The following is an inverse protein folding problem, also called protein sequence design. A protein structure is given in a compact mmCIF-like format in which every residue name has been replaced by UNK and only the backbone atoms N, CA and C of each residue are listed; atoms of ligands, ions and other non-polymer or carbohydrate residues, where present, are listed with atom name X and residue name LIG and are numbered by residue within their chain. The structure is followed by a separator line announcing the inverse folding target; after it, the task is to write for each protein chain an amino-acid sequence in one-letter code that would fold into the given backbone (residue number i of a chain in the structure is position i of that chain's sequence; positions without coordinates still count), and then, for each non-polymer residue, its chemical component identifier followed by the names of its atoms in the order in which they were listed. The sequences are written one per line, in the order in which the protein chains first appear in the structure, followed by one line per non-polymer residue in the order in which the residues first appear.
data_IF_902898295560
#
_entry.id   IF_902898295560
#
_cell.length_a   1.000
_cell.length_b   1.000
_cell.length_c   1.000
_cell.angle_alpha   90.00
_cell.angle_beta   90.00
_cell.angle_gamma   90.00
#
_symmetry.space_group_name_H-M   'P 1'
#
loop_
_entity.id
_entity.type
_entity.pdbx_description
1 polymer ?
#
# COMPACT_ATOMS: atom_id res chain seq x y z
N UNK A 1 -8.93 -7.54 -6.05
CA UNK A 1 -9.44 -8.61 -5.90
C UNK A 1 -9.42 -8.75 -4.37
N UNK A 2 -10.15 -9.42 -3.67
CA UNK A 2 -10.07 -9.39 -2.28
C UNK A 2 -10.94 -10.94 -1.79
N UNK A 3 -9.62 -11.77 -0.71
CA UNK A 3 -10.37 -12.84 -0.78
C UNK A 3 -10.23 -13.29 0.62
N UNK A 4 -10.55 -14.25 1.28
CA UNK A 4 -10.07 -14.38 2.78
C UNK A 4 -9.24 -15.67 2.37
N UNK A 5 -8.03 -15.56 3.45
CA UNK A 5 -6.79 -16.11 3.29
C UNK A 5 -6.77 -17.04 4.92
N UNK A 6 -6.99 -18.41 4.63
CA UNK A 6 -7.12 -19.21 5.78
C UNK A 6 -5.91 -20.64 5.59
N UNK A 7 -5.23 -20.82 4.49
CA UNK A 7 -4.42 -21.75 3.86
C UNK A 7 -3.13 -21.48 2.71
N UNK A 8 -2.25 -21.49 2.68
CA UNK A 8 -1.13 -21.60 1.82
C UNK A 8 -2.01 -21.68 0.51
N UNK A 9 -2.87 -22.69 0.20
CA UNK A 9 -3.27 -23.11 -1.22
C UNK A 9 -4.38 -21.44 -1.79
N UNK A 10 -5.15 -21.32 -0.55
CA UNK A 10 -5.87 -20.15 -0.64
C UNK A 10 -5.09 -18.52 -1.01
N UNK A 11 -3.43 -18.60 -0.82
CA UNK A 11 -2.50 -17.69 -1.02
C UNK A 11 -2.40 -17.55 -2.47
N UNK A 12 -1.92 -18.78 -2.72
CA UNK A 12 -1.45 -19.29 -4.31
C UNK A 12 -2.67 -19.12 -5.42
N UNK A 13 -3.66 -19.59 -5.09
CA UNK A 13 -5.32 -19.87 -5.44
C UNK A 13 -5.23 -18.34 -6.27
N UNK A 14 -5.69 -17.50 -5.05
CA UNK A 14 -5.62 -16.13 -5.20
C UNK A 14 -4.65 -15.03 -6.09
N UNK A 15 -3.04 -15.56 -5.93
CA UNK A 15 -2.70 -14.68 -6.64
C UNK A 15 -2.01 -15.33 -7.96
N UNK A 16 -2.75 -16.64 -8.74
CA UNK A 16 -2.88 -17.37 -9.56
C UNK A 16 -3.53 -16.62 -10.78
N UNK A 17 -4.81 -16.44 -9.80
CA UNK A 17 -5.88 -15.53 -10.56
C UNK A 17 -5.51 -14.28 -11.03
N UNK A 18 -4.55 -13.49 -10.32
CA UNK A 18 -4.69 -11.98 -10.51
C UNK A 18 -3.05 -12.10 -11.38
N UNK A 19 -2.14 -12.49 -11.24
CA UNK A 19 -0.54 -12.74 -11.50
C UNK A 19 -0.68 -13.68 -13.30
N UNK A 20 -0.08 -12.56 -13.79
CA UNK A 20 -0.83 -12.99 -15.38
C UNK A 20 1.04 -13.94 -15.55
N UNK A 21 0.15 -14.85 -16.67
CA UNK A 21 1.41 -15.96 -16.73
C UNK A 21 2.37 -15.43 -18.37
N UNK A 22 3.29 -15.62 -17.33
CA UNK A 22 4.67 -14.98 -18.29
C UNK A 22 5.69 -15.62 -18.61
N UNK A 23 6.58 -15.40 -19.25
CA UNK A 23 8.17 -15.86 -19.61
C UNK A 23 9.11 -14.93 -20.00
N UNK A 24 10.35 -15.04 -19.72
CA UNK A 24 11.63 -14.19 -19.74
C UNK A 24 12.13 -14.73 -21.30
N UNK A 25 11.70 -14.21 -22.01
CA UNK A 25 12.49 -14.36 -23.40
C UNK A 25 13.49 -13.03 -23.92
N UNK A 26 14.78 -13.70 -24.96
CA UNK A 26 15.53 -13.01 -25.21
C UNK A 26 15.17 -12.27 -25.96
N UNK A 27 15.79 -10.70 -26.20
CA UNK A 27 15.12 -10.24 -28.04
C UNK A 27 15.95 -10.01 -29.10
N UNK A 28 15.90 -10.18 -30.31
CA UNK A 28 16.36 -10.03 -31.08
C UNK A 28 16.23 -8.80 -32.14
N UNK A 29 17.25 -8.32 -32.95
CA UNK A 29 17.13 -7.49 -33.87
C UNK A 29 16.02 -7.57 -35.13
N UNK A 30 15.91 -6.67 -36.08
CA UNK A 30 15.35 -6.77 -37.43
C UNK A 30 16.18 -8.15 -38.05
N UNK A 31 17.58 -8.29 -37.91
CA UNK A 31 18.15 -9.44 -39.08
C UNK A 31 18.17 -10.27 -38.15
N UNK A 32 17.33 -10.67 -36.89
CA UNK A 32 17.47 -12.16 -36.26
C UNK A 32 18.93 -12.38 -35.24
N UNK A 33 19.68 -11.19 -34.76
CA UNK A 33 20.43 -11.36 -33.89
C UNK A 33 19.91 -10.98 -32.60
N UNK A 34 20.48 -11.74 -31.54
CA UNK A 34 20.35 -11.24 -30.09
C UNK A 34 20.51 -10.50 -29.72
N UNK A 35 19.70 -9.51 -28.88
CA UNK A 35 19.92 -8.70 -28.21
C UNK A 35 20.39 -8.70 -26.90
N UNK A 36 21.73 -7.79 -26.16
CA UNK A 36 21.80 -7.81 -24.55
C UNK A 36 20.69 -7.37 -24.14
N UNK A 37 19.43 -7.56 -23.86
CA UNK A 37 18.37 -6.82 -23.35
C UNK A 37 17.27 -8.33 -23.49
N UNK A 38 16.85 -8.21 -22.46
CA UNK A 38 15.61 -9.31 -22.32
C UNK A 38 14.36 -8.83 -21.92
N UNK A 39 13.08 -9.66 -22.10
CA UNK A 39 11.92 -8.71 -21.63
C UNK A 39 10.82 -9.63 -21.24
N UNK A 40 9.93 -9.60 -20.54
CA UNK A 40 8.73 -10.40 -20.12
C UNK A 40 7.92 -10.34 -20.66
N UNK A 41 7.45 -11.55 -21.15
CA UNK A 41 6.03 -11.49 -22.20
C UNK A 41 5.23 -12.44 -21.51
N UNK A 42 3.59 -11.94 -22.04
CA UNK A 42 2.75 -13.05 -21.71
C UNK A 42 2.83 -14.28 -22.19
N UNK A 43 2.08 -15.28 -21.60
CA UNK A 43 3.05 -16.36 -21.59
C UNK A 43 2.40 -16.67 -24.02
N UNK A 44 1.02 -15.82 -23.34
CA UNK A 44 0.54 -16.36 -25.06
C UNK A 44 -0.49 -14.65 -25.23
N UNK A 45 -1.19 -14.80 -26.48
CA UNK A 45 -1.46 -13.57 -26.90
C UNK A 45 -3.11 -13.57 -25.74
N UNK A 46 -4.01 -14.45 -25.93
CA UNK A 46 -5.00 -14.96 -24.91
C UNK A 46 -4.83 -14.62 -23.38
N UNK A 47 -3.72 -14.97 -23.01
CA UNK A 47 -3.59 -14.64 -21.43
C UNK A 47 -2.93 -12.62 -21.72
N UNK A 48 -2.35 -12.40 -22.88
CA UNK A 48 -1.99 -10.93 -23.16
C UNK A 48 -3.46 -10.21 -23.23
N UNK A 49 -4.76 -10.32 -23.79
CA UNK A 49 -5.95 -9.81 -23.91
C UNK A 49 -6.79 -9.88 -22.88
N UNK A 50 -6.44 -11.18 -22.02
CA UNK A 50 -7.34 -11.27 -20.49
C UNK A 50 -6.88 -10.02 -19.96
N UNK A 51 -5.65 -9.49 -19.84
CA UNK A 51 -4.87 -8.29 -18.77
C UNK A 51 -5.25 -7.01 -19.68
N UNK A 52 -5.70 -6.83 -21.05
CA UNK A 52 -6.12 -5.37 -21.87
C UNK A 52 -5.05 -5.49 -23.16
N UNK A 53 -4.05 -6.13 -23.29
CA UNK A 53 -3.12 -6.14 -23.89
C UNK A 53 -2.90 -6.46 -25.47
N UNK A 54 -2.53 -5.83 -26.31
CA UNK A 54 -2.90 -5.87 -27.94
C UNK A 54 -1.31 -7.15 -28.09
N UNK A 55 -0.45 -7.18 -27.57
CA UNK A 55 0.66 -8.06 -28.11
C UNK A 55 1.33 -8.97 -26.94
N UNK A 56 1.83 -9.51 -26.74
CA UNK A 56 2.53 -10.56 -25.79
C UNK A 56 3.75 -9.63 -24.89
N UNK A 57 4.07 -8.35 -25.21
CA UNK A 57 5.29 -7.91 -24.20
C UNK A 57 4.56 -7.09 -22.91
N UNK A 58 4.96 -7.76 -21.81
CA UNK A 58 4.94 -6.90 -20.73
C UNK A 58 5.98 -5.74 -20.60
N UNK A 59 7.03 -5.93 -20.72
CA UNK A 59 8.33 -4.77 -20.19
C UNK A 59 9.34 -5.35 -20.65
N UNK A 60 10.27 -4.59 -20.94
CA UNK A 60 11.56 -4.87 -21.52
C UNK A 60 12.54 -4.28 -20.71
N UNK A 61 13.95 -4.39 -20.57
CA UNK A 61 14.53 -3.33 -19.92
C UNK A 61 16.03 -3.65 -20.70
N UNK A 62 16.90 -2.48 -20.93
CA UNK A 62 17.74 -2.11 -21.35
C UNK A 62 19.26 -2.44 -21.24
N UNK A 63 18.73 -2.86 -19.76
CA UNK A 63 19.91 -2.52 -18.83
C UNK A 63 21.04 -3.98 -18.64
N UNK A 64 21.37 -4.64 -20.02
CA UNK A 64 22.15 -5.66 -20.13
C UNK A 64 21.97 -7.04 -19.59
N UNK A 65 22.51 -7.89 -19.81
CA UNK A 65 22.54 -9.32 -19.49
C UNK A 65 22.58 -9.37 -17.80
N UNK A 66 22.36 -8.61 -17.16
CA UNK A 66 23.30 -8.98 -15.72
C UNK A 66 21.80 -8.58 -14.97
N UNK A 67 20.60 -7.65 -15.86
CA UNK A 67 19.32 -7.25 -14.83
C UNK A 67 18.83 -8.63 -15.14
N UNK A 68 18.21 -8.79 -13.65
CA UNK A 68 17.84 -10.09 -13.18
C UNK A 68 15.92 -9.44 -12.83
N UNK A 69 15.34 -10.30 -13.82
CA UNK A 69 13.84 -9.91 -13.60
C UNK A 69 13.34 -10.96 -12.42
N UNK A 70 12.54 -10.45 -11.21
CA UNK A 70 11.60 -11.76 -10.93
C UNK A 70 10.70 -12.16 -11.10
N UNK A 71 10.59 -13.00 -11.19
CA UNK A 71 9.79 -14.15 -11.97
C UNK A 71 8.33 -14.13 -11.17
N UNK A 72 7.10 -14.46 -12.27
CA UNK A 72 5.95 -14.93 -10.65
C UNK A 72 6.02 -15.61 -9.52
N UNK A 73 6.81 -16.87 -9.87
CA UNK A 73 6.72 -17.49 -8.29
C UNK A 73 7.67 -16.98 -7.21
N UNK A 74 8.61 -16.47 -8.05
CA UNK A 74 9.59 -15.61 -6.90
C UNK A 74 8.45 -14.60 -6.16
N UNK A 75 7.19 -13.94 -6.71
CA UNK A 75 6.49 -12.98 -5.65
C UNK A 75 5.32 -14.21 -5.12
N UNK A 76 5.02 -15.19 -5.24
CA UNK A 76 4.18 -15.89 -5.12
C UNK A 76 5.06 -16.57 -3.29
N UNK A 77 5.71 -17.11 -4.03
CA UNK A 77 6.62 -17.66 -2.75
C UNK A 77 7.26 -16.68 -1.54
N UNK A 78 7.10 -15.16 -2.00
CA UNK A 78 7.44 -14.16 -1.35
C UNK A 78 5.96 -14.12 -0.37
N UNK A 79 4.91 -13.71 -1.08
CA UNK A 79 3.32 -13.71 -0.46
C UNK A 79 3.26 -14.97 0.56
N UNK A 80 3.53 -16.06 0.41
CA UNK A 80 3.63 -17.71 0.68
C UNK A 80 4.25 -17.40 2.11
N UNK A 81 5.54 -16.89 1.79
CA UNK A 81 6.40 -16.66 3.11
C UNK A 81 6.19 -15.80 4.32
N UNK A 82 5.41 -14.77 3.76
CA UNK A 82 4.88 -13.73 4.53
C UNK A 82 3.52 -14.24 5.16
N UNK A 83 2.46 -15.07 4.34
CA UNK A 83 1.61 -15.85 5.23
C UNK A 83 2.08 -17.11 6.19
N UNK A 84 2.99 -17.51 6.22
CA UNK A 84 3.90 -18.75 7.35
C UNK A 84 3.96 -17.68 8.04
N UNK A 85 5.22 -16.20 8.07
CA UNK A 85 5.66 -16.57 9.04
C UNK A 85 4.36 -15.44 9.99
N UNK A 86 3.45 -15.13 9.20
CA UNK A 86 2.17 -14.40 10.01
C UNK A 86 1.71 -15.71 11.16
N UNK A 87 1.15 -16.65 10.54
CA UNK A 87 1.31 -18.06 11.36
C UNK A 87 2.09 -18.20 12.79
N UNK A 88 3.32 -18.17 12.38
CA UNK A 88 3.88 -18.77 13.13
C UNK A 88 4.42 -17.79 14.24
N UNK A 89 3.96 -16.70 14.29
CA UNK A 89 3.48 -15.65 15.15
C UNK A 89 2.22 -15.85 15.96
N UNK A 90 1.37 -16.76 15.95
CA UNK A 90 0.38 -16.95 16.60
C UNK A 90 -0.88 -15.92 15.72
N UNK A 91 -0.73 -15.11 14.60
CA UNK A 91 -1.19 -14.35 13.98
C UNK A 91 -2.54 -15.08 13.18
N UNK A 92 -3.45 -14.81 12.40
CA UNK A 92 -4.19 -15.26 11.03
C UNK A 92 -4.47 -14.18 10.06
N UNK A 93 -3.73 -14.86 9.07
CA UNK A 93 -4.18 -13.79 7.70
C UNK A 93 -5.28 -14.05 7.27
N UNK A 94 -6.26 -13.14 7.67
CA UNK A 94 -7.71 -12.89 7.41
C UNK A 94 -8.10 -12.29 6.06
N UNK A 95 -7.19 -11.76 5.70
CA UNK A 95 -7.83 -11.09 4.01
C UNK A 95 -6.63 -10.69 3.46
N UNK A 96 -6.50 -11.01 1.83
CA UNK A 96 -5.53 -10.70 1.08
C UNK A 96 -6.31 -9.73 0.32
N UNK A 97 -5.71 -8.48 -0.16
CA UNK A 97 -6.27 -7.89 -1.61
C UNK A 97 -4.89 -8.01 -2.54
N UNK A 98 -5.52 -7.83 -3.73
CA UNK A 98 -4.20 -7.86 -4.89
C UNK A 98 -4.83 -7.49 -6.10
N UNK A 99 -3.89 -6.61 -6.76
CA UNK A 99 -4.48 -6.04 -7.83
C UNK A 99 -3.28 -6.14 -9.01
N UNK A 100 -3.33 -6.15 -10.06
CA UNK A 100 -2.43 -5.76 -11.31
C UNK A 100 -2.70 -5.13 -12.18
N UNK A 101 -1.57 -3.82 -11.78
CA UNK A 101 -1.75 -2.69 -12.68
C UNK A 101 -1.07 -2.39 -13.74
N UNK A 102 -1.67 -2.05 -15.40
CA UNK A 102 -1.00 -1.78 -16.47
C UNK A 102 0.32 -2.85 -16.37
N UNK A 103 0.25 -3.80 -16.06
CA UNK A 103 1.66 -4.86 -16.60
C UNK A 103 2.49 -4.89 -16.09
N UNK A 104 2.73 -3.95 -14.93
CA UNK A 104 4.35 -3.60 -14.60
C UNK A 104 4.61 -4.32 -13.26
N UNK A 105 2.99 -3.68 -12.19
CA UNK A 105 3.38 -4.71 -11.24
C UNK A 105 2.03 -5.38 -10.25
N UNK A 106 2.41 -5.99 -9.01
CA UNK A 106 1.09 -6.79 -8.27
C UNK A 106 1.37 -6.36 -7.22
N UNK A 107 0.36 -5.59 -6.31
CA UNK A 107 0.12 -5.24 -5.73
C UNK A 107 -0.48 -6.03 -4.78
N UNK A 108 0.08 -6.65 -3.25
CA UNK A 108 -1.14 -7.73 -2.10
C UNK A 108 -0.99 -6.82 -1.13
N UNK A 109 -1.59 -7.12 0.06
CA UNK A 109 -1.85 -6.28 0.93
C UNK A 109 -2.59 -7.88 1.62
N UNK A 110 -1.56 -8.36 3.04
CA UNK A 110 -2.25 -9.09 3.71
C UNK A 110 -2.77 -8.44 5.21
N UNK A 111 -4.10 -8.54 5.23
CA UNK A 111 -3.91 -8.38 6.72
C UNK A 111 -3.81 -9.17 8.08
N UNK A 112 -3.62 -8.66 9.26
CA UNK A 112 -3.11 -9.68 10.19
C UNK A 112 -4.05 -9.35 11.23
N UNK A 113 -4.95 -10.60 11.86
CA UNK A 113 -5.42 -10.62 12.88
C UNK A 113 -4.38 -11.40 14.24
N UNK A 114 -4.33 -10.44 15.18
CA UNK A 114 -3.78 -10.96 16.08
C UNK A 114 -4.87 -11.59 17.58
N UNK A 115 -4.91 -13.05 17.69
CA UNK A 115 -5.89 -13.91 18.14
C UNK A 115 -5.91 -12.83 19.73
N UNK A 116 -5.23 -12.16 20.57
CA UNK A 116 -5.33 -11.58 21.74
C UNK A 116 -5.02 -10.58 21.66
N UNK A 117 -4.74 -9.87 20.52
CA UNK A 117 -4.60 -8.04 20.29
C UNK A 117 -5.64 -7.81 19.34
N UNK A 118 -6.74 -7.52 19.64
CA UNK A 118 -8.12 -6.85 18.58
C UNK A 118 -7.88 -4.84 19.48
N UNK A 119 -7.15 -4.38 18.78
CA UNK A 119 -6.66 -2.87 18.80
C UNK A 119 -8.29 -2.34 18.27
N UNK A 120 -8.67 -1.57 18.97
CA UNK A 120 -10.13 -0.54 19.34
C UNK A 120 -9.50 0.73 20.24
N UNK A 121 -9.03 1.68 19.04
CA UNK A 121 -8.57 2.86 19.54
C UNK A 121 -10.68 3.38 19.95
N UNK A 122 -11.40 3.32 21.29
CA UNK A 122 -12.05 3.59 21.37
C UNK A 122 -13.28 2.47 20.72
N UNK A 123 -13.80 2.79 18.95
CA UNK A 123 -15.10 2.13 18.42
C UNK A 123 -14.13 1.80 16.94
N UNK A 124 -12.85 2.25 16.83
CA UNK A 124 -11.96 1.99 15.82
C UNK A 124 -11.17 1.48 15.67
N UNK A 125 -11.59 -0.07 14.54
CA UNK A 125 -10.94 -1.53 14.73
C UNK A 125 -9.77 -1.15 13.80
N UNK A 126 -8.42 -1.40 13.76
CA UNK A 126 -7.50 -1.56 13.26
C UNK A 126 -6.66 -2.42 13.14
N UNK A 127 -6.58 -3.14 11.94
CA UNK A 127 -5.38 -4.33 11.80
C UNK A 127 -4.24 -3.65 11.06
N UNK A 128 -2.81 -4.59 11.81
CA UNK A 128 -1.84 -4.46 11.10
C UNK A 128 -1.57 -5.34 9.86
N UNK A 129 -1.40 -4.43 8.51
CA UNK A 129 -1.04 -5.25 7.22
C UNK A 129 0.45 -4.95 6.66
N UNK A 130 0.59 -6.18 6.40
CA UNK A 130 2.02 -6.72 5.31
C UNK A 130 1.38 -5.97 4.35
N UNK A 131 2.13 -5.07 3.49
CA UNK A 131 1.81 -4.54 2.00
C UNK A 131 3.34 -5.00 1.50
N UNK A 132 2.86 -5.26 -0.16
CA UNK A 132 3.67 -5.80 -0.81
C UNK A 132 3.32 -5.43 -2.67
N UNK A 133 4.57 -4.55 -3.18
CA UNK A 133 4.60 -4.14 -4.65
C UNK A 133 5.37 -4.72 -4.97
N UNK A 134 4.88 -5.76 -6.69
CA UNK A 134 5.87 -6.36 -6.97
C UNK A 134 5.96 -5.84 -8.39
N UNK A 135 7.25 -5.41 -8.99
CA UNK A 135 7.33 -4.94 -10.22
C UNK A 135 8.25 -5.95 -11.52
N UNK A 136 7.89 -5.43 -12.41
CA UNK A 136 8.78 -6.63 -13.46
C UNK A 136 10.00 -5.22 -14.05
N UNK A 137 9.72 -4.07 -13.94
CA UNK A 137 10.63 -2.99 -14.75
C UNK A 137 11.23 -2.42 -13.08
N UNK A 138 11.16 -2.16 -12.23
CA UNK A 138 11.54 -1.49 -11.28
C UNK A 138 11.42 -2.30 -10.20
N UNK A 139 11.88 -1.35 -8.96
CA UNK A 139 12.24 -1.74 -7.72
C UNK A 139 10.98 -2.86 -6.91
N UNK A 140 11.09 -3.80 -6.45
CA UNK A 140 9.67 -4.40 -5.96
C UNK A 140 9.96 -3.93 -3.74
N UNK A 141 9.06 -3.45 -3.79
CA UNK A 141 8.96 -2.40 -2.17
C UNK A 141 7.70 -3.26 -1.38
N UNK A 142 7.81 -3.18 -0.20
CA UNK A 142 6.63 -3.69 0.75
C UNK A 142 7.23 -3.02 2.40
N UNK A 143 6.13 -3.73 3.08
CA UNK A 143 6.38 -2.81 4.79
C UNK A 143 5.12 -2.99 5.32
N UNK A 144 5.34 -2.45 6.31
CA UNK A 144 4.18 -2.61 7.82
C UNK A 144 3.12 -1.53 7.02
N UNK A 145 1.65 -1.78 7.24
CA UNK A 145 0.59 -0.69 7.19
C UNK A 145 -0.19 -1.16 8.04
N UNK A 146 -1.77 -0.57 8.27
CA UNK A 146 -2.20 -0.61 9.18
C UNK A 146 -4.08 -0.56 8.22
N UNK A 147 -4.80 -0.81 8.47
CA UNK A 147 -6.31 -1.13 8.03
C UNK A 147 -7.24 -0.66 8.81
N UNK A 148 -7.71 0.37 8.42
CA UNK A 148 -8.79 0.52 9.18
C UNK A 148 -10.40 0.01 9.11
N UNK A 149 -11.20 -0.30 9.95
CA UNK A 149 -12.59 -1.03 9.44
C UNK A 149 -13.72 0.14 8.68
N UNK A 150 -13.70 1.21 9.31
CA UNK A 150 -14.56 2.20 9.23
C UNK A 150 -14.41 2.70 7.37
N UNK A 151 -13.44 3.11 7.04
CA UNK A 151 -13.00 3.39 6.20
C UNK A 151 -12.03 3.17 5.26
N UNK A 152 -12.08 3.12 3.94
CA UNK A 152 -11.17 2.03 2.70
C UNK A 152 -9.64 2.34 3.06
N UNK A 153 -9.60 3.74 4.32
CA UNK A 153 -7.91 4.43 3.90
C UNK A 153 -7.33 3.23 4.51
N UNK A 154 -6.42 3.07 3.89
CA UNK A 154 -4.76 1.82 4.21
C UNK A 154 -3.92 2.96 4.36
N UNK A 155 -3.45 3.14 5.76
CA UNK A 155 -2.21 3.40 6.49
C UNK A 155 -1.12 2.58 6.01
N UNK A 156 -0.47 3.35 4.97
CA UNK A 156 1.20 2.58 4.91
C UNK A 156 2.08 3.38 5.42
N UNK A 157 2.18 2.91 6.52
CA UNK A 157 3.29 3.68 7.20
C UNK A 157 4.76 3.02 7.51
N UNK A 158 5.59 3.53 6.80
CA UNK A 158 6.70 3.35 6.71
C UNK A 158 7.19 3.82 8.58
N UNK A 159 6.99 4.92 8.72
CA UNK A 159 7.22 5.52 10.02
C UNK A 159 6.77 4.63 11.37
N UNK A 160 5.61 3.95 11.26
CA UNK A 160 5.02 3.19 12.27
C UNK A 160 5.12 1.90 12.39
N UNK A 161 5.56 1.33 11.43
CA UNK A 161 6.50 -0.13 11.19
C UNK A 161 7.45 -0.26 11.40
N UNK A 162 8.36 0.94 11.22
CA UNK A 162 9.73 1.03 11.34
C UNK A 162 10.39 -0.29 9.98
N UNK A 163 9.89 -0.62 9.32
CA UNK A 163 9.90 -1.81 8.35
C UNK A 163 9.47 -1.34 7.27
N UNK A 164 10.52 -1.29 5.95
CA UNK A 164 10.21 -1.21 4.71
C UNK A 164 11.36 -1.62 4.14
N UNK A 165 11.16 -2.45 2.77
CA UNK A 165 12.34 -2.81 2.24
C UNK A 165 11.81 -2.15 0.61
N UNK A 166 13.03 -2.38 0.17
CA UNK A 166 12.94 -2.27 -1.56
C UNK A 166 13.88 -3.23 -1.73
N UNK A 167 13.39 -4.12 -3.00
CA UNK A 167 14.33 -5.36 -3.72
C UNK A 167 14.80 -4.98 -4.91
N UNK A 168 15.93 -4.84 -5.15
CA UNK A 168 16.79 -4.43 -6.71
C UNK A 168 16.25 -5.95 -7.03
N UNK A 169 16.17 -5.86 -8.58
CA UNK A 169 16.05 -6.95 -9.79
C UNK A 169 18.12 -7.42 -9.76
N UNK A 170 18.32 -8.40 -8.69
CA UNK A 170 19.70 -8.49 -8.43
C UNK A 170 19.31 -9.96 -8.34
N UNK A 171 20.97 -10.88 -8.90
CA UNK A 171 20.62 -12.79 -8.70
C UNK A 171 20.47 -12.89 -7.21
N UNK A 172 20.91 -12.31 -5.97
CA UNK A 172 20.87 -12.52 -4.85
C UNK A 172 19.13 -12.14 -4.23
N UNK A 173 17.96 -11.84 -5.06
CA UNK A 173 17.04 -11.87 -4.27
C UNK A 173 16.24 -12.89 -3.57
N UNK A 174 16.97 -13.80 -3.45
CA UNK A 174 16.32 -14.80 -2.95
C UNK A 174 17.22 -15.16 -1.34
N UNK A 175 18.29 -14.69 -1.16
CA UNK A 175 18.41 -14.59 0.34
C UNK A 175 17.77 -13.00 1.37
N UNK A 176 16.24 -12.32 0.40
CA UNK A 176 15.70 -11.91 1.47
C UNK A 176 14.67 -12.30 1.55
N UNK A 177 14.20 -13.72 1.71
CA UNK A 177 12.99 -14.28 2.29
C UNK A 177 13.35 -13.68 3.76
N UNK A 178 14.28 -14.05 4.21
CA UNK A 178 14.67 -13.67 5.62
C UNK A 178 14.31 -12.56 6.25
N UNK A 179 14.55 -11.22 4.90
CA UNK A 179 14.05 -9.95 5.11
C UNK A 179 12.67 -9.83 5.49
N UNK A 180 11.56 -10.66 4.95
CA UNK A 180 10.12 -10.70 5.00
C UNK A 180 9.72 -11.52 6.26
N UNK A 181 10.00 -12.05 6.84
CA UNK A 181 9.99 -13.09 8.09
C UNK A 181 10.22 -12.22 9.46
N UNK A 182 11.26 -11.20 9.05
CA UNK A 182 12.32 -10.21 10.45
C UNK A 182 11.45 -9.24 9.95
N UNK A 183 11.23 -8.49 8.77
CA UNK A 183 10.00 -7.92 8.92
C UNK A 183 8.44 -7.72 9.35
N UNK A 184 8.05 -8.89 9.12
CA UNK A 184 6.50 -8.86 9.78
C UNK A 184 6.98 -9.09 11.24
N UNK A 185 8.04 -10.27 11.96
CA UNK A 185 7.96 -10.14 12.84
C UNK A 185 8.34 -8.32 14.00
N UNK A 186 8.33 -7.31 13.13
CA UNK A 186 8.84 -6.18 13.52
C UNK A 186 7.21 -5.26 13.72
N UNK A 187 7.10 -5.86 12.78
CA UNK A 187 5.50 -4.97 12.20
C UNK A 187 4.70 -5.78 13.79
N UNK A 188 4.59 -6.68 13.89
CA UNK A 188 3.80 -7.17 15.12
C UNK A 188 4.74 -6.75 16.56
N UNK A 189 6.06 -6.85 16.78
CA UNK A 189 6.28 -6.28 18.12
C UNK A 189 6.05 -4.62 18.12
N UNK A 190 6.38 -3.50 17.04
CA UNK A 190 6.08 -2.50 16.97
C UNK A 190 4.62 -2.16 17.09
N UNK A 191 4.14 -2.76 17.31
CA UNK A 191 2.01 -2.77 17.15
C UNK A 191 2.09 -1.91 18.09
N UNK A 192 2.54 -2.37 19.38
CA UNK A 192 2.37 -1.37 20.87
C UNK A 192 2.47 0.00 20.96
N UNK A 193 3.64 0.27 19.91
CA UNK A 193 4.03 1.49 19.92
C UNK A 193 3.25 2.57 18.92
N UNK A 194 2.83 1.64 17.99
CA UNK A 194 1.93 2.31 16.99
C UNK A 194 0.05 2.89 17.74
N UNK A 195 -0.07 2.30 18.36
CA UNK A 195 -1.17 2.07 19.55
C UNK A 195 -1.29 3.15 20.39
N UNK A 196 -0.13 3.19 20.98
CA UNK A 196 0.69 4.40 21.82
C UNK A 196 0.11 6.13 20.76
N UNK A 197 0.96 5.97 19.88
CA UNK A 197 0.90 6.71 18.41
C UNK A 197 -0.79 7.48 18.42
N UNK A 198 -1.40 6.48 18.25
CA UNK A 198 -2.81 6.91 17.82
C UNK A 198 -3.77 7.35 19.04
N UNK A 199 -3.25 6.58 20.26
CA UNK A 199 -3.90 7.42 21.69
C UNK A 199 -3.49 8.55 21.51
N UNK A 200 -2.32 9.11 22.08
CA UNK A 200 -1.57 10.24 21.67
C UNK A 200 -2.47 11.17 21.00
N UNK A 201 -2.50 10.78 19.25
CA UNK A 201 -3.26 11.76 18.73
C UNK A 201 -4.34 12.29 18.78
N UNK A 202 -5.08 10.78 19.42
CA UNK A 202 -6.86 10.67 19.64
C UNK A 202 -7.20 11.97 21.28
N UNK A 203 -5.89 12.03 21.78
CA UNK A 203 -5.96 13.03 22.90
C UNK A 203 -5.96 14.31 22.89
N UNK A 204 -5.16 14.75 21.64
CA UNK A 204 -4.98 16.05 21.23
C UNK A 204 -6.58 16.74 20.94
N UNK A 205 -6.72 17.80 21.20
CA UNK A 205 -7.93 18.83 20.72
C UNK A 205 -7.35 19.33 20.04
N UNK A 206 -7.84 19.16 18.11
CA UNK A 206 -7.54 19.77 17.08
C UNK A 206 -8.70 20.75 16.55
N UNK A 207 -8.04 22.03 16.15
CA UNK A 207 -8.99 22.43 15.18
C UNK A 207 -8.50 22.45 13.58
N UNK A 208 -9.82 21.51 12.93
CA UNK A 208 -8.92 21.39 12.00
C UNK A 208 -9.11 22.60 10.43
N UNK A 209 -9.69 23.72 10.62
CA UNK A 209 -9.63 24.83 10.03
C UNK A 209 -8.23 25.23 10.21
N UNK A 210 -7.96 25.20 11.91
CA UNK A 210 -6.11 25.54 12.03
C UNK A 210 -4.84 24.74 11.16
N UNK A 211 -5.13 23.26 11.31
CA UNK A 211 -4.60 22.46 10.56
C UNK A 211 -4.31 22.77 8.98
N UNK A 212 -5.58 22.90 8.70
CA UNK A 212 -5.40 22.59 7.15
C UNK A 212 -5.11 24.27 6.71
N UNK A 213 -5.24 25.26 7.49
CA UNK A 213 -4.64 26.43 6.56
C UNK A 213 -3.18 26.59 6.69
N UNK A 214 -2.58 25.80 7.91
CA UNK A 214 -1.45 25.54 8.02
C UNK A 214 -0.59 25.01 7.23
N UNK A 215 -1.58 23.87 6.88
CA UNK A 215 -0.87 22.35 5.91
C UNK A 215 -1.00 23.43 3.87
N UNK A 216 -2.25 24.13 3.69
CA UNK A 216 -3.02 24.64 2.69
C UNK A 216 -2.66 26.28 2.40
N UNK A 217 -2.14 26.61 3.56
CA UNK A 217 -2.35 27.96 3.51
C UNK A 217 -3.34 28.60 3.80
N UNK A 218 -3.23 29.87 4.06
CA UNK A 218 -4.69 30.70 4.18
C UNK A 218 -5.94 31.11 3.58
N UNK A 219 -6.82 31.22 3.86
CA UNK A 219 -7.93 31.15 2.64
C UNK A 219 -7.79 32.06 1.81
N UNK A 220 -8.29 32.17 0.73
CA UNK A 220 -8.10 33.41 -0.33
C UNK A 220 -9.09 34.23 -0.96
N UNK A 221 -8.45 35.10 -0.92
CA UNK A 221 -9.43 36.31 -1.16
C UNK A 221 -10.49 35.74 -2.22
N UNK A 222 -10.27 36.04 -3.51
CA UNK A 222 -11.36 35.55 -4.37
C UNK A 222 -10.86 34.39 -5.23
N UNK A 223 -11.53 33.79 -6.78
CA UNK A 223 -11.09 33.41 -7.99
C UNK A 223 -11.44 32.26 -7.42
N UNK A 224 -10.17 30.91 -8.69
CA UNK A 224 -10.67 29.79 -8.64
C UNK A 224 -9.42 29.15 -7.38
N UNK A 225 -8.71 29.62 -6.99
CA UNK A 225 -7.79 29.40 -5.56
C UNK A 225 -8.70 29.03 -4.42
N UNK A 226 -9.33 30.37 -4.14
CA UNK A 226 -11.05 30.45 -2.88
C UNK A 226 -11.59 29.04 -3.59
N UNK A 227 -11.86 29.02 -4.68
CA UNK A 227 -13.06 27.87 -4.74
C UNK A 227 -11.80 26.17 -4.53
N UNK A 228 -11.00 26.05 -4.91
CA UNK A 228 -10.33 24.95 -4.76
C UNK A 228 -9.81 24.67 -3.20
N UNK A 229 -9.62 25.90 -2.77
CA UNK A 229 -9.69 25.74 -0.80
C UNK A 229 -10.90 25.34 -0.45
N UNK A 230 -11.55 26.19 -1.06
CA UNK A 230 -13.28 25.58 -0.49
C UNK A 230 -13.63 24.31 -0.40
N UNK A 231 -13.43 23.41 -1.90
CA UNK A 231 -14.17 22.66 -1.91
C UNK A 231 -13.18 21.42 -1.45
N UNK A 232 -11.62 21.75 -1.40
CA UNK A 232 -10.58 20.42 -0.32
C UNK A 232 -11.30 20.73 1.50
N UNK A 233 -11.31 21.81 1.59
CA UNK A 233 -12.09 21.79 3.20
C UNK A 233 -13.47 20.99 3.48
N UNK A 234 -14.35 21.36 2.17
CA UNK A 234 -15.39 20.85 2.18
C UNK A 234 -15.41 19.06 2.33
N UNK A 235 -14.29 19.18 1.66
CA UNK A 235 -14.71 17.05 1.39
C UNK A 235 -13.97 16.26 2.34
N UNK A 236 -12.69 17.42 2.92
CA UNK A 236 -12.49 16.61 4.53
C UNK A 236 -13.37 16.67 5.60
N UNK A 237 -14.10 17.61 5.50
CA UNK A 237 -14.88 18.52 6.67
C UNK A 237 -15.93 16.99 6.79
N UNK A 238 -16.63 16.42 5.22
CA UNK A 238 -17.52 16.06 5.07
C UNK A 238 -17.12 14.54 6.01
N UNK A 239 -15.74 13.58 5.48
CA UNK A 239 -15.28 12.87 6.22
C UNK A 239 -15.10 12.55 7.45
N UNK A 240 -14.30 13.90 8.00
CA UNK A 240 -14.31 13.98 9.57
C UNK A 240 -15.37 13.80 10.23
N UNK A 241 -16.83 14.48 9.68
CA UNK A 241 -18.18 14.34 10.52
C UNK A 241 -18.43 13.23 10.36
N UNK A 242 -18.25 12.67 8.86
CA UNK A 242 -18.48 11.01 8.97
C UNK A 242 -18.67 10.09 9.81
N UNK A 243 -16.80 9.95 9.91
CA UNK A 243 -16.27 9.02 10.78
C UNK A 243 -16.66 9.33 12.03
N UNK A 244 -16.49 11.07 12.92
CA UNK A 244 -16.91 11.03 13.83
C UNK A 244 -18.17 10.38 14.65
N UNK A 245 -19.29 10.66 13.55
CA UNK A 245 -21.02 9.87 13.78
C UNK A 245 -20.48 8.67 14.05
N UNK A 246 -19.95 8.20 13.30
CA UNK A 246 -20.27 6.78 12.99
C UNK A 246 -19.58 6.44 14.41
N UNK A 247 -17.75 6.67 15.00
CA UNK A 247 -17.21 6.33 16.14
C UNK A 247 -17.82 6.63 17.35
N UNK A 248 -18.84 7.53 17.44
CA UNK A 248 -19.18 8.64 18.36
C UNK A 248 -17.96 9.93 19.22
N UNK A 249 -17.19 9.79 18.16
CA UNK A 249 -15.62 10.20 18.62
C UNK A 249 -16.06 11.94 18.19
N UNK A 250 -15.75 12.85 19.25
CA UNK A 250 -15.52 14.26 18.85
C UNK A 250 -14.73 14.72 17.67
N UNK A 251 -15.31 15.42 16.82
CA UNK A 251 -14.88 15.90 15.74
C UNK A 251 -13.52 16.72 15.32
N UNK A 252 -13.15 17.16 17.04
CA UNK A 252 -11.56 17.73 17.09
C UNK A 252 -10.77 16.79 17.78
N UNK A 253 -11.43 15.38 17.48
CA UNK A 253 -10.05 14.46 18.06
C UNK A 253 -9.26 14.77 16.68
N UNK A 254 -7.75 14.40 17.13
CA UNK A 254 -6.76 14.45 16.34
C UNK A 254 -6.38 13.55 15.27
N UNK A 255 -6.81 12.23 16.10
CA UNK A 255 -6.80 11.30 15.40
C UNK A 255 -7.59 10.82 14.55
N UNK A 256 -8.70 11.42 14.28
CA UNK A 256 -10.11 11.49 13.11
C UNK A 256 -9.58 13.05 12.33
N UNK A 257 -8.96 13.55 12.64
CA UNK A 257 -8.48 14.74 11.94
C UNK A 257 -7.40 14.50 10.93
N UNK A 258 -6.25 13.64 11.58
CA UNK A 258 -5.55 13.20 11.01
C UNK A 258 -5.62 12.30 9.88
N UNK A 259 -6.97 11.27 9.93
CA UNK A 259 -7.44 10.35 9.42
C UNK A 259 -8.17 10.81 7.67
N UNK A 260 -9.00 11.93 8.22
CA UNK A 260 -9.52 12.74 7.24
C UNK A 260 -8.87 13.65 6.05
N UNK A 261 -7.68 14.05 6.91
CA UNK A 261 -6.94 14.72 5.55
C UNK A 261 -6.25 13.47 5.12
N UNK A 262 -5.43 12.64 5.15
CA UNK A 262 -4.87 11.10 4.79
C UNK A 262 -6.22 10.20 3.49
N UNK A 263 -7.21 10.44 4.35
CA UNK A 263 -8.63 10.05 3.21
C UNK A 263 -8.62 10.55 2.22
N UNK A 264 -8.96 12.36 2.70
CA UNK A 264 -8.59 13.00 1.24
C UNK A 264 -7.19 12.99 -0.09
N UNK A 265 -6.34 12.82 0.52
CA UNK A 265 -5.16 12.51 0.17
C UNK A 265 -5.01 11.68 -0.83
N UNK A 266 -5.18 10.17 -0.04
CA UNK A 266 -5.39 9.03 -1.12
C UNK A 266 -6.77 8.78 -1.94
N UNK A 267 -7.52 9.44 -1.97
CA UNK A 267 -9.09 9.33 -2.30
C UNK A 267 -9.51 9.55 -3.27
N UNK A 268 -9.22 11.20 -3.58
CA UNK A 268 -9.56 12.00 -3.98
C UNK A 268 -8.47 13.20 -4.62
N UNK A 269 -7.51 13.37 -4.20
CA UNK A 269 -6.02 13.59 -4.90
C UNK A 269 -5.44 12.70 -6.07
N UNK A 270 -5.41 11.53 -5.55
CA UNK A 270 -5.14 10.25 -6.70
C UNK A 270 -6.16 9.89 -7.18
N UNK A 271 -7.43 9.81 -7.67
CA UNK A 271 -8.60 9.28 -7.95
C UNK A 271 -8.13 8.64 -10.02
N UNK A 272 -6.77 9.09 -10.15
CA UNK A 272 -6.47 8.48 -11.67
C UNK A 272 -5.78 6.99 -11.23
N UNK A 273 -5.54 6.74 -10.55
CA UNK A 273 -4.42 5.53 -9.99
C UNK A 273 -5.42 4.55 -9.55
N UNK A 274 -6.02 3.88 -10.54
CA UNK A 274 -6.45 2.53 -9.82
C UNK A 274 -5.85 1.58 -8.95
N UNK A 275 -4.99 1.58 -8.55
CA UNK A 275 -4.16 0.74 -7.91
C UNK A 275 -4.73 1.31 -6.16
N UNK A 276 -5.55 1.01 -5.10
CA UNK A 276 -5.47 1.53 -4.00
C UNK A 276 -3.84 1.55 -2.88
N UNK A 277 -3.38 0.31 -3.00
CA UNK A 277 -2.00 0.57 -2.24
C UNK A 277 -1.18 1.53 -2.99
N UNK A 278 -0.91 1.65 -4.36
CA UNK A 278 -0.05 3.11 -4.99
C UNK A 278 -1.01 4.18 -4.29
N UNK A 279 -2.16 4.35 -3.55
CA UNK A 279 -2.54 5.53 -3.61
C UNK A 279 -2.06 6.12 -2.08
N UNK A 280 -2.42 5.04 -1.75
CA UNK A 280 -2.25 4.90 0.00
C UNK A 280 -0.70 5.41 0.25
N UNK A 281 0.46 4.68 -0.30
CA UNK A 281 1.66 5.04 -0.52
C UNK A 281 1.76 6.61 -0.83
N UNK A 282 1.47 7.21 -1.72
CA UNK A 282 1.57 8.56 -2.10
C UNK A 282 1.00 9.41 -1.43
N UNK A 283 -0.34 9.00 -0.80
CA UNK A 283 -0.99 9.82 0.47
C UNK A 283 -0.04 10.01 1.65
N UNK A 284 0.05 8.54 2.05
CA UNK A 284 0.84 8.55 3.32
C UNK A 284 2.33 9.12 3.35
N UNK A 285 3.24 9.30 2.16
CA UNK A 285 4.69 9.97 2.16
C UNK A 285 4.52 11.87 1.65
N UNK A 286 3.29 11.90 1.43
CA UNK A 286 3.33 13.58 0.97
C UNK A 286 3.36 13.93 1.93
N UNK A 287 3.90 15.52 1.75
CA UNK A 287 4.27 16.38 2.60
C UNK A 287 3.34 17.08 3.80
N UNK A 288 2.19 17.02 2.76
CA UNK A 288 1.35 17.24 3.31
C UNK A 288 0.20 16.68 4.58
N UNK A 289 0.66 15.34 4.34
CA UNK A 289 0.33 15.08 5.80
C UNK A 289 1.45 14.44 6.77
N UNK A 290 2.52 14.57 6.82
CA UNK A 290 3.62 14.53 7.65
C UNK A 290 3.55 16.37 8.00
N UNK A 291 3.13 17.49 7.52
CA UNK A 291 3.03 18.86 8.13
C UNK A 291 1.65 18.45 8.78
N UNK A 292 0.40 17.95 8.90
CA UNK A 292 -0.86 17.64 9.61
C UNK A 292 -0.45 16.92 10.75
N UNK A 293 0.40 16.16 10.36
CA UNK A 293 0.70 15.26 11.98
C UNK A 293 1.68 16.29 12.73
N UNK A 294 2.18 16.48 12.39
CA UNK A 294 3.31 17.45 13.22
C UNK A 294 2.75 18.77 13.72
N UNK A 295 1.23 19.36 12.86
CA UNK A 295 0.80 20.16 13.98
C UNK A 295 0.32 19.54 14.75
N UNK A 296 -0.30 18.80 14.52
CA UNK A 296 -1.62 17.71 15.76
C UNK A 296 -0.88 17.01 16.81
N UNK A 297 0.67 16.85 16.37
CA UNK A 297 1.11 16.30 17.35
C UNK A 297 1.57 17.44 18.51
N UNK A 298 1.99 18.42 18.03
CA UNK A 298 2.58 19.45 18.61
C UNK A 298 4.28 19.64 18.39
N UNK A 299 4.46 19.11 17.36
CA UNK A 299 6.38 18.74 16.93
C UNK A 299 6.50 19.70 15.92
#
# INVERSE_FOLDING_TARGET
MKVVVNSVANVIDSLDSIFPQTTIESLFDAKGDRLPIKGVFFRDLLEAQKFGYSDRLVVYHSKGENYFFQSREDAIDQAVTAFQAVKAMGGDCIEMRASFNKGYCVSFTQKIEMKNRRFMFENDILFPTYNFNFSYDSVSRGGGGVERIICSNLLTTSRIAGFSFCFRHTKKAGERVLTIEAGIAEIVKNWGEFLSYCEEMGRKNVNLLEVYSKVWGDKPEAGRKLTTWGDRLAEIRLRLNRESSQLGISSTNGWLVFNSIQGYLQNDTTRKIDDILVRADQANNSKELAKAESLILGA
#
